data_IF_412028892397
#
_entry.id   IF_412028892397
#
_cell.length_a   1.000
_cell.length_b   1.000
_cell.length_c   1.000
_cell.angle_alpha   90.00
_cell.angle_beta   90.00
_cell.angle_gamma   90.00
#
_symmetry.space_group_name_H-M   'P 1'
#
loop_
_entity.id
_entity.type
_entity.pdbx_description
1 polymer ?
#
# COMPACT_ATOMS: atom_id res chain seq x y z
N UNK A 1 1.52 -19.24 0.14
CA UNK A 1 1.52 -18.45 1.77
C UNK A 1 2.35 -17.06 1.04
N UNK A 2 2.18 -16.26 0.55
CA UNK A 2 2.54 -15.02 -0.16
C UNK A 2 2.12 -13.63 0.60
N UNK A 3 2.79 -13.14 1.67
CA UNK A 3 1.66 -11.78 2.34
C UNK A 3 2.38 -10.91 1.17
N UNK A 4 1.56 -10.07 0.62
CA UNK A 4 1.45 -8.65 -0.31
C UNK A 4 1.48 -7.50 0.19
N UNK A 5 1.67 -6.44 -0.72
CA UNK A 5 1.37 -5.19 0.34
C UNK A 5 0.59 -4.46 -1.25
N UNK A 6 -0.52 -4.37 -0.72
CA UNK A 6 -1.52 -4.07 -1.42
C UNK A 6 -2.52 -2.58 -1.27
N UNK A 7 -3.43 -2.06 -1.90
CA UNK A 7 -4.48 -1.16 -1.35
C UNK A 7 -5.71 -1.25 -1.38
N UNK A 8 -5.58 -1.24 -0.11
CA UNK A 8 -7.62 -1.22 0.63
C UNK A 8 -8.10 -0.04 -0.09
N UNK A 9 -9.48 -0.49 -0.33
CA UNK A 9 -9.91 0.95 -0.92
C UNK A 9 -11.02 1.05 0.11
N UNK A 10 -10.86 2.36 0.44
CA UNK A 10 -11.78 3.06 1.76
C UNK A 10 -12.38 4.15 0.89
N UNK A 11 -13.03 5.14 1.52
CA UNK A 11 -13.40 6.79 1.02
C UNK A 11 -15.24 6.04 0.33
N UNK A 12 -15.77 7.10 -0.48
CA UNK A 12 -16.94 7.08 -0.92
C UNK A 12 -17.07 6.79 -2.50
N UNK A 13 -18.44 6.60 -2.69
CA UNK A 13 -18.92 6.54 -4.37
C UNK A 13 -18.03 8.12 -5.35
N UNK A 14 -17.40 7.79 -6.03
CA UNK A 14 -16.84 8.88 -6.57
C UNK A 14 -15.48 9.97 -5.62
N UNK A 15 -15.50 9.05 -4.90
CA UNK A 15 -13.87 9.84 -3.73
C UNK A 15 -13.37 8.70 -3.30
N UNK A 16 -12.53 7.45 -3.99
CA UNK A 16 -11.44 6.46 -3.78
C UNK A 16 -10.53 7.42 -2.68
N UNK A 17 -10.23 6.60 -1.56
CA UNK A 17 -9.20 7.23 -0.85
C UNK A 17 -8.65 5.31 -0.39
N UNK A 18 -7.42 5.38 -0.49
CA UNK A 18 -6.42 3.94 -0.16
C UNK A 18 -5.59 3.74 0.58
N UNK A 19 -5.76 2.99 1.47
CA UNK A 19 -4.89 2.40 2.54
C UNK A 19 -3.95 1.73 2.51
N UNK A 20 -2.40 1.65 2.10
CA UNK A 20 -1.17 1.13 1.94
C UNK A 20 -1.04 -0.55 2.49
N UNK A 21 -1.54 -1.32 2.90
CA UNK A 21 -1.72 -2.25 3.80
C UNK A 21 -0.83 -3.71 3.77
N UNK A 22 -0.36 -4.21 4.68
CA UNK A 22 0.21 -5.64 4.48
C UNK A 22 -0.46 -6.59 4.56
N UNK A 23 -0.80 -7.79 3.67
CA UNK A 23 -2.02 -8.45 4.22
C UNK A 23 -1.23 -10.14 3.25
N UNK A 24 -1.88 -11.02 3.78
CA UNK A 24 -1.95 -12.21 3.20
C UNK A 24 -2.71 -12.72 1.68
N UNK A 25 -2.08 -12.53 0.67
CA UNK A 25 -2.53 -12.91 -0.47
C UNK A 25 -3.98 -13.40 -1.00
N UNK A 26 -4.62 -14.47 -0.21
CA UNK A 26 -5.66 -14.81 0.10
C UNK A 26 -7.01 -14.31 0.81
N UNK A 27 -6.21 -13.39 1.66
CA UNK A 27 -7.26 -12.29 2.28
C UNK A 27 -8.38 -11.25 1.21
N UNK A 28 -9.66 -11.06 2.02
CA UNK A 28 -10.20 -10.03 0.25
C UNK A 28 -9.50 -9.04 0.74
N UNK A 29 -9.93 -8.13 -0.55
CA UNK A 29 -9.37 -6.60 -0.54
C UNK A 29 -9.77 -5.69 0.69
N UNK A 30 -10.73 -5.88 1.11
CA UNK A 30 -11.40 -4.60 2.28
C UNK A 30 -10.88 -5.54 3.78
N UNK A 31 -10.46 -6.97 4.10
CA UNK A 31 -10.72 -7.84 4.91
C UNK A 31 -9.74 -7.44 6.06
N UNK A 32 -9.19 -8.58 6.68
CA UNK A 32 -8.46 -8.71 7.86
C UNK A 32 -6.83 -8.03 7.22
N UNK A 33 -5.95 -7.28 7.73
CA UNK A 33 -4.39 -6.98 7.19
C UNK A 33 -3.53 -7.51 8.16
N UNK A 34 -2.33 -6.92 7.97
CA UNK A 34 -1.38 -7.69 9.26
C UNK A 34 -1.06 -6.22 9.66
N UNK A 35 -0.50 -5.04 8.47
CA UNK A 35 -0.09 -3.69 9.47
C UNK A 35 -0.61 -2.69 8.14
N UNK A 36 -0.81 -1.50 8.79
CA UNK A 36 -0.86 -0.68 7.64
C UNK A 36 -0.03 0.24 7.56
N UNK A 37 0.89 0.43 6.47
CA UNK A 37 1.98 0.99 6.01
C UNK A 37 1.66 2.47 5.50
N UNK A 38 0.52 2.88 5.24
CA UNK A 38 1.00 4.06 4.16
C UNK A 38 -0.86 4.61 3.85
N UNK A 39 -0.73 5.74 3.44
CA UNK A 39 -2.60 6.19 3.00
C UNK A 39 -1.99 6.78 1.28
N UNK A 40 -2.79 6.49 0.27
CA UNK A 40 -2.95 6.78 -1.01
C UNK A 40 -4.18 7.48 -1.21
N UNK A 41 -3.99 8.94 -1.48
CA UNK A 41 -5.32 9.87 -2.14
C UNK A 41 -5.36 10.34 -3.61
N UNK A 42 -5.56 9.64 -4.56
CA UNK A 42 -5.64 10.20 -6.07
C UNK A 42 -6.92 11.53 -6.31
N UNK A 43 -7.25 11.55 -5.16
CA UNK A 43 -8.21 12.79 -5.83
C UNK A 43 -8.02 14.14 -5.65
N UNK A 44 -6.52 14.23 -4.87
CA UNK A 44 -5.65 15.39 -4.92
C UNK A 44 -4.81 15.37 -6.06
N UNK A 45 -4.54 16.84 -6.45
CA UNK A 45 -3.21 17.35 -7.94
C UNK A 45 -2.57 18.70 -6.92
N UNK A 46 -1.60 17.69 -6.53
CA UNK A 46 -0.96 16.49 -6.84
C UNK A 46 -1.49 15.23 -6.04
N UNK A 47 -1.19 13.95 -6.57
CA UNK A 47 -1.57 12.97 -5.70
C UNK A 47 -0.83 12.52 -4.28
N UNK A 48 -1.11 12.42 -2.96
CA UNK A 48 -1.11 12.59 -2.27
C UNK A 48 -1.13 11.27 -1.09
N UNK A 49 0.61 11.02 -1.27
CA UNK A 49 0.83 10.05 -0.38
C UNK A 49 1.55 9.84 0.77
N UNK A 50 1.21 9.12 1.71
CA UNK A 50 2.05 9.21 2.98
C UNK A 50 2.35 7.77 3.18
N UNK A 51 3.92 7.41 3.30
CA UNK A 51 4.20 6.35 3.33
C UNK A 51 5.27 5.92 4.36
N UNK A 52 5.24 4.95 5.87
CA UNK A 52 6.10 4.93 6.72
C UNK A 52 7.16 3.78 5.82
N UNK A 53 8.32 5.10 5.93
CA UNK A 53 9.72 4.17 5.34
C UNK A 53 10.47 2.68 5.84
N UNK A 54 10.25 3.05 7.12
CA UNK A 54 10.63 1.99 8.11
C UNK A 54 10.06 0.59 7.80
N UNK A 55 8.99 0.73 8.34
CA UNK A 55 8.47 -0.01 8.14
C UNK A 55 8.13 -1.04 6.70
N UNK A 56 7.97 -0.08 5.72
CA UNK A 56 7.79 -0.55 4.29
C UNK A 56 9.31 -1.38 4.15
N UNK A 57 10.41 -0.58 4.47
CA UNK A 57 11.71 -1.37 4.08
C UNK A 57 11.87 -2.74 4.90
N UNK A 58 11.70 -2.96 6.15
CA UNK A 58 11.13 -4.25 7.01
C UNK A 58 10.37 -5.27 6.08
N UNK A 59 9.30 -4.49 5.70
CA UNK A 59 8.22 -5.78 4.52
C UNK A 59 8.95 -6.08 3.95
N UNK A 60 9.02 -5.69 2.80
CA UNK A 60 10.32 -5.65 1.94
C UNK A 60 11.41 -6.71 1.72
N UNK A 61 12.55 -6.19 3.17
CA UNK A 61 13.30 -7.37 3.29
C UNK A 61 12.66 -8.72 4.05
N UNK A 62 11.61 -8.43 4.86
CA UNK A 62 10.95 -10.03 5.40
C UNK A 62 10.40 -10.77 3.57
N UNK A 63 10.29 -10.16 2.29
CA UNK A 63 10.06 -10.75 1.07
C UNK A 63 8.47 -10.64 1.30
N UNK A 64 7.84 -9.35 1.26
CA UNK A 64 6.66 -9.18 1.13
C UNK A 64 6.58 -8.34 -0.27
N UNK A 65 5.25 -9.01 -1.18
CA UNK A 65 5.98 -8.71 -3.20
C UNK A 65 4.64 -7.01 -2.93
N UNK A 66 4.87 -6.17 -3.52
CA UNK A 66 3.82 -5.17 -3.58
C UNK A 66 3.32 -5.40 -5.32
N UNK A 67 2.06 -4.74 -4.92
CA UNK A 67 1.38 -4.81 -6.34
C UNK A 67 1.94 -3.40 -7.19
N UNK A 68 1.58 -3.53 -8.46
CA UNK A 68 2.20 -2.96 -9.54
C UNK A 68 1.97 -1.78 -8.99
N UNK A 69 0.81 -0.84 -8.42
CA UNK A 69 0.72 0.49 -7.93
C UNK A 69 1.51 0.94 -6.93
N UNK A 70 1.62 0.05 -5.75
CA UNK A 70 2.29 0.49 -4.89
C UNK A 70 3.76 0.38 -5.11
N UNK A 71 4.48 -0.31 -6.22
CA UNK A 71 5.75 -0.53 -6.33
C UNK A 71 5.77 0.93 -7.51
N UNK A 72 5.23 1.67 -8.05
CA UNK A 72 5.22 3.09 -8.25
C UNK A 72 5.21 3.79 -7.59
N UNK A 73 4.63 3.98 -6.27
CA UNK A 73 4.53 4.60 -5.19
C UNK A 73 5.80 4.76 -4.49
N UNK A 74 6.39 3.41 -4.32
CA UNK A 74 7.46 3.15 -3.74
C UNK A 74 8.88 3.55 -4.30
N UNK A 75 8.99 3.99 -5.88
CA UNK A 75 9.66 4.12 -6.26
C UNK A 75 9.83 5.59 -6.29
N UNK A 76 8.54 6.34 -6.41
CA UNK A 76 8.33 7.90 -6.17
C UNK A 76 8.70 8.00 -4.94
N UNK A 77 8.40 7.63 -4.10
CA UNK A 77 8.93 7.53 -2.63
C UNK A 77 10.46 7.32 -2.22
N UNK A 78 11.17 6.44 -3.24
CA UNK A 78 12.81 6.92 -3.11
C UNK A 78 12.77 5.43 -2.13
N UNK A 79 11.56 4.41 -1.88
CA UNK A 79 12.09 3.53 -1.22
C UNK A 79 12.56 1.98 -2.04
N UNK A 80 12.16 2.17 -3.33
CA UNK A 80 12.92 1.26 -3.74
C UNK A 80 13.49 1.59 -5.26
N UNK A 81 14.77 1.56 -5.39
CA UNK A 81 15.39 1.72 -6.79
C UNK A 81 15.31 1.34 -8.25
#
# INVERSE_FOLDING_TARGET
MAVKIRLKRMGQKKAPFYRIVVSDSRSPRDGRFIEEIGTYDPTKDPSVFNINEEVAKKWLSNGAQPTETVGKLFKNAGITK
#
